data_IF_162577686624
#
_entry.id   IF_162577686624
#
_cell.length_a   1.000
_cell.length_b   1.000
_cell.length_c   1.000
_cell.angle_alpha   90.00
_cell.angle_beta   90.00
_cell.angle_gamma   90.00
#
_symmetry.space_group_name_H-M   'P 1'
#
loop_
_entity.id
_entity.type
_entity.pdbx_description
1 polymer ?
#
# COMPACT_ATOMS: atom_id res chain seq x y z
N UNK A 1 33.32 -37.14 -14.83
CA UNK A 1 33.49 -35.99 -14.26
C UNK A 1 33.97 -34.86 -14.86
N UNK A 2 33.41 -33.96 -15.27
CA UNK A 2 32.93 -33.29 -14.51
C UNK A 2 32.15 -32.46 -15.08
N UNK A 3 31.13 -32.69 -14.27
CA UNK A 3 29.14 -31.72 -14.63
C UNK A 3 29.04 -30.49 -13.62
N UNK A 4 28.77 -29.69 -14.28
CA UNK A 4 28.59 -27.98 -13.79
C UNK A 4 27.66 -27.23 -14.50
N UNK A 5 26.63 -27.69 -15.20
CA UNK A 5 25.35 -27.23 -14.62
C UNK A 5 25.48 -25.45 -15.33
N UNK A 6 24.92 -25.26 -16.73
CA UNK A 6 24.42 -24.52 -16.92
C UNK A 6 22.96 -23.97 -16.51
N UNK A 7 22.93 -23.93 -14.98
CA UNK A 7 21.40 -22.71 -14.78
C UNK A 7 21.42 -21.91 -15.48
N UNK A 8 20.98 -20.94 -16.40
CA UNK A 8 20.58 -19.37 -16.60
C UNK A 8 20.26 -19.29 -15.49
N UNK A 9 20.87 -18.50 -14.65
CA UNK A 9 20.33 -17.77 -13.53
C UNK A 9 20.64 -16.27 -14.62
N UNK A 10 19.40 -15.85 -15.04
CA UNK A 10 18.97 -14.81 -15.89
C UNK A 10 18.36 -13.63 -14.89
N UNK A 11 18.69 -12.76 -14.17
CA UNK A 11 18.42 -11.77 -13.43
C UNK A 11 16.99 -11.38 -13.30
N UNK A 12 15.81 -12.66 -11.93
CA UNK A 12 14.34 -12.49 -12.31
C UNK A 12 14.10 -11.29 -12.13
N UNK A 13 13.21 -10.69 -13.10
CA UNK A 13 12.84 -9.23 -13.61
C UNK A 13 11.42 -9.69 -12.79
N UNK A 14 11.16 -8.50 -11.64
CA UNK A 14 9.98 -8.71 -10.62
C UNK A 14 8.76 -8.81 -11.41
N UNK A 15 8.55 -9.55 -10.60
CA UNK A 15 6.31 -9.98 -11.12
C UNK A 15 5.48 -8.94 -11.01
N UNK A 16 5.34 -8.37 -11.55
CA UNK A 16 4.00 -7.24 -11.30
C UNK A 16 2.62 -7.83 -11.14
N UNK A 17 2.06 -7.55 -9.97
CA UNK A 17 0.79 -8.15 -10.19
C UNK A 17 -0.25 -7.08 -9.48
N UNK A 18 -1.69 -7.02 -9.64
CA UNK A 18 -2.33 -5.78 -9.57
C UNK A 18 -2.71 -6.41 -7.96
N UNK A 19 -3.21 -4.66 -7.56
CA UNK A 19 -3.05 -4.63 -5.63
C UNK A 19 -4.02 -4.05 -5.70
N UNK A 20 -5.53 -3.87 -5.27
CA UNK A 20 -6.89 -3.17 -4.80
C UNK A 20 -7.34 -3.46 -3.68
N UNK A 21 -8.02 -2.42 -2.84
CA UNK A 21 -8.53 -2.50 -1.71
C UNK A 21 -9.66 -1.77 -1.33
N UNK A 22 -10.68 -1.78 -0.37
CA UNK A 22 -11.82 -0.67 -0.74
C UNK A 22 -11.21 -0.50 1.11
N UNK A 23 -11.11 1.13 1.98
CA UNK A 23 -10.95 1.04 3.09
C UNK A 23 -12.29 1.43 3.76
N UNK A 24 -13.10 0.94 4.80
CA UNK A 24 -13.99 1.38 5.44
C UNK A 24 -13.36 2.34 6.88
N UNK A 25 -14.78 2.73 7.58
CA UNK A 25 -14.45 3.49 8.58
C UNK A 25 -14.49 1.93 9.56
N UNK A 26 -13.71 1.87 10.74
CA UNK A 26 -13.09 0.95 11.76
C UNK A 26 -12.84 -0.17 10.97
N UNK A 27 -12.31 -0.49 9.69
CA UNK A 27 -11.52 -1.75 9.63
C UNK A 27 -10.61 -1.27 8.87
N UNK A 28 -9.40 -2.21 9.28
CA UNK A 28 -7.80 -2.50 8.82
C UNK A 28 -7.76 -3.12 7.83
N UNK A 29 -6.97 -3.12 6.59
CA UNK A 29 -6.76 -3.81 5.76
C UNK A 29 -5.12 -3.89 6.25
N UNK A 30 -4.92 -5.23 5.82
CA UNK A 30 -3.84 -5.92 6.17
C UNK A 30 -3.24 -6.57 4.73
N UNK A 31 -2.19 -6.07 4.20
CA UNK A 31 -1.22 -6.53 3.25
C UNK A 31 0.04 -7.11 3.74
N UNK A 32 -0.21 -8.71 3.74
CA UNK A 32 1.30 -9.75 3.85
C UNK A 32 1.21 -10.38 2.99
N UNK A 33 2.40 -11.13 2.65
CA UNK A 33 2.44 -11.94 2.60
C UNK A 33 3.34 -13.15 2.28
N UNK A 34 3.05 -14.46 2.73
CA UNK A 34 3.18 -15.83 3.77
C UNK A 34 4.95 -16.12 3.24
N UNK A 35 5.26 -15.49 2.01
CA UNK A 35 6.90 -15.77 2.16
C UNK A 35 7.98 -14.90 1.53
N UNK A 36 9.12 -14.78 2.18
CA UNK A 36 10.74 -14.07 1.94
C UNK A 36 9.64 -12.48 2.17
N UNK A 37 8.91 -11.61 2.97
CA UNK A 37 8.95 -10.39 3.12
C UNK A 37 9.96 -9.19 2.34
N UNK A 38 11.19 -9.67 2.10
CA UNK A 38 12.02 -8.58 1.37
C UNK A 38 11.75 -8.74 -0.04
N UNK A 39 11.38 -9.99 -0.58
CA UNK A 39 11.45 -9.66 -1.92
C UNK A 39 10.31 -9.62 -2.68
N UNK A 40 9.22 -9.01 -2.07
CA UNK A 40 8.17 -8.53 -2.25
C UNK A 40 7.64 -6.55 -2.10
N UNK A 41 7.52 -5.99 -2.68
CA UNK A 41 7.25 -4.95 -2.55
C UNK A 41 5.43 -4.18 -3.03
N UNK A 42 4.94 -3.36 -2.11
CA UNK A 42 3.40 -2.56 -2.73
C UNK A 42 3.80 -1.44 -2.82
N UNK A 43 3.74 -1.78 -4.25
CA UNK A 43 3.58 0.26 -4.73
C UNK A 43 2.33 0.48 -5.30
N UNK A 44 2.29 1.74 -4.34
CA UNK A 44 0.85 2.56 -4.27
C UNK A 44 0.82 3.46 -5.57
N UNK A 45 -0.28 3.33 -6.12
CA UNK A 45 -0.92 4.20 -7.36
C UNK A 45 -1.74 5.27 -7.58
N UNK A 46 -2.86 4.75 -6.98
CA UNK A 46 -4.07 5.55 -6.73
C UNK A 46 -4.25 5.42 -5.79
N UNK A 47 -5.15 6.62 -5.18
CA UNK A 47 -6.35 6.78 -4.07
C UNK A 47 -7.25 7.73 -4.04
N UNK A 48 -8.55 7.45 -4.55
CA UNK A 48 -10.00 7.32 -4.74
C UNK A 48 -10.90 7.53 -3.95
N UNK A 49 -11.44 8.35 -3.68
CA UNK A 49 -12.87 8.19 -3.19
C UNK A 49 -14.30 7.63 -3.96
N UNK A 50 -14.73 6.50 -3.27
CA UNK A 50 -16.09 6.07 -3.68
C UNK A 50 -17.06 7.14 -4.21
N UNK A 51 -17.79 6.95 -5.35
CA UNK A 51 -18.91 7.98 -5.60
C UNK A 51 -19.72 7.96 -4.38
N UNK A 52 -20.09 7.58 -3.67
CA UNK A 52 -20.83 7.15 -2.04
C UNK A 52 -20.60 7.56 -1.15
N UNK A 53 -18.90 7.60 -1.18
CA UNK A 53 -18.54 8.75 0.01
C UNK A 53 -18.73 10.23 0.46
N UNK A 54 -19.39 10.82 1.74
CA UNK A 54 -19.73 11.80 1.93
C UNK A 54 -18.49 12.83 1.84
N UNK A 55 -18.95 13.89 1.11
CA UNK A 55 -18.27 15.29 1.22
C UNK A 55 -17.48 15.63 2.39
N UNK A 56 -16.66 15.13 3.30
CA UNK A 56 -15.49 15.16 4.53
C UNK A 56 -14.39 14.84 4.01
N UNK A 57 -13.48 15.23 5.13
CA UNK A 57 -11.88 15.25 4.73
C UNK A 57 -11.58 13.61 5.65
N UNK A 58 -11.58 12.76 4.12
CA UNK A 58 -11.28 11.39 4.12
C UNK A 58 -9.36 11.70 4.83
N UNK A 59 -8.85 10.96 5.58
CA UNK A 59 -7.28 10.34 5.54
C UNK A 59 -7.18 9.25 5.48
N UNK A 60 -6.16 8.77 4.59
CA UNK A 60 -5.84 7.28 4.19
C UNK A 60 -4.07 7.34 5.12
N UNK A 61 -3.81 6.37 6.27
CA UNK A 61 -2.82 5.85 6.51
C UNK A 61 -2.77 4.98 6.34
N UNK A 62 -1.23 4.71 6.48
CA UNK A 62 -0.10 3.17 6.11
C UNK A 62 0.27 3.06 7.41
N UNK A 63 0.05 1.94 8.21
CA UNK A 63 0.84 1.69 8.98
C UNK A 63 2.22 0.53 8.36
N UNK A 64 3.42 0.75 8.85
CA UNK A 64 4.51 0.15 8.38
C UNK A 64 5.66 0.09 9.38
N UNK A 65 7.10 -1.22 9.36
CA UNK A 65 7.71 -1.21 9.85
C UNK A 65 9.20 0.31 9.45
N UNK A 66 9.41 0.89 9.85
CA UNK A 66 10.86 1.75 9.98
C UNK A 66 11.95 0.81 9.95
N UNK A 67 13.33 1.78 9.36
CA UNK A 67 14.62 1.12 9.64
C UNK A 67 15.44 0.39 11.14
N UNK A 68 14.13 0.66 12.43
CA UNK A 68 14.65 0.69 13.37
C UNK A 68 13.62 -0.63 14.07
N UNK A 69 13.00 -1.33 13.25
CA UNK A 69 11.49 -2.14 13.53
C UNK A 69 10.91 -1.86 14.50
N UNK A 70 10.69 -0.01 14.32
CA UNK A 70 9.36 0.58 14.59
C UNK A 70 8.17 0.66 14.09
N UNK A 71 7.29 0.34 14.57
CA UNK A 71 6.02 0.81 14.39
C UNK A 71 5.98 1.81 13.66
N UNK A 72 5.68 2.35 12.45
CA UNK A 72 5.23 3.96 11.95
C UNK A 72 3.86 4.04 11.26
N UNK A 73 3.64 5.57 11.42
CA UNK A 73 2.82 5.99 11.02
C UNK A 73 2.68 7.01 9.96
N UNK A 74 2.11 6.84 8.67
CA UNK A 74 2.72 7.76 7.41
C UNK A 74 0.80 8.19 6.80
N UNK A 75 0.50 9.44 6.65
CA UNK A 75 -0.26 9.59 5.84
C UNK A 75 0.17 9.91 4.62
N UNK A 76 -0.94 8.73 3.84
CA UNK A 76 -0.64 9.12 2.30
C UNK A 76 -1.34 10.02 1.25
N UNK A 77 -2.86 10.23 2.20
CA UNK A 77 -3.31 11.19 1.24
C UNK A 77 -4.28 11.52 2.25
N UNK A 78 -5.03 13.04 1.85
CA UNK A 78 -6.22 13.20 2.33
C UNK A 78 -7.28 13.64 1.16
N UNK A 79 -8.08 13.64 0.95
CA UNK A 79 -9.31 13.55 0.44
C UNK A 79 -10.03 14.00 0.56
N UNK A 80 -10.81 15.28 -0.48
CA UNK A 80 -12.50 15.19 0.24
C UNK A 80 -13.12 15.20 -1.21
N UNK A 81 -13.95 14.83 -1.28
CA UNK A 81 -15.06 14.84 -2.67
C UNK A 81 -15.23 16.39 -3.37
N UNK A 82 -15.56 16.93 -2.93
CA UNK A 82 -15.85 18.51 -3.38
C UNK A 82 -14.36 19.10 -3.61
N UNK A 83 -13.23 18.64 -3.38
CA UNK A 83 -12.14 19.77 -3.51
C UNK A 83 -10.97 19.04 -4.16
N UNK A 84 -11.01 17.30 -3.62
CA UNK A 84 -9.89 16.52 -4.72
C UNK A 84 -10.34 15.33 -4.06
N UNK A 85 -10.74 14.62 -4.89
CA UNK A 85 -11.38 13.58 -4.72
C UNK A 85 -10.57 11.66 -5.14
N UNK A 86 -9.56 12.41 -5.71
CA UNK A 86 -8.29 11.36 -5.89
C UNK A 86 -6.93 11.95 -5.90
N UNK A 87 -5.75 11.61 -5.79
CA UNK A 87 -4.94 11.56 -5.82
C UNK A 87 -3.76 10.13 -6.39
N UNK A 88 -3.01 10.68 -7.09
CA UNK A 88 -1.89 9.43 -7.95
C UNK A 88 -0.51 9.86 -6.59
N UNK A 89 0.17 8.36 -6.22
CA UNK A 89 1.11 8.45 -5.54
C UNK A 89 2.62 8.19 -5.98
N UNK A 90 2.25 7.97 -7.42
CA UNK A 90 3.03 8.07 -8.33
C UNK A 90 4.35 6.52 -8.08
N UNK A 91 3.78 5.64 -7.61
CA UNK A 91 4.61 3.96 -7.03
C UNK A 91 5.15 4.57 -5.97
N UNK A 92 4.40 4.93 -5.12
CA UNK A 92 4.61 5.15 -3.42
C UNK A 92 5.20 3.76 -3.05
N UNK A 93 6.13 3.17 -3.13
CA UNK A 93 6.85 1.84 -2.47
C UNK A 93 6.94 1.34 -0.87
N UNK A 94 6.23 0.36 -0.60
CA UNK A 94 6.11 0.12 0.84
C UNK A 94 6.79 -1.55 1.24
N UNK A 95 7.56 -1.87 1.76
CA UNK A 95 7.67 -3.22 1.78
C UNK A 95 6.54 -3.79 2.97
N UNK A 96 6.45 -4.77 2.42
CA UNK A 96 5.41 -5.70 3.63
C UNK A 96 6.14 -6.11 4.77
N UNK A 97 5.08 -5.66 5.68
CA UNK A 97 4.10 -5.73 6.93
C UNK A 97 3.50 -4.34 6.57
N UNK A 98 2.36 -4.23 5.64
CA UNK A 98 1.69 -2.96 5.53
C UNK A 98 -0.06 -3.22 6.02
N UNK A 99 -0.22 -2.24 6.75
CA UNK A 99 -1.12 -1.68 7.46
C UNK A 99 -2.50 -0.76 6.58
N UNK A 100 -3.33 -0.74 5.75
CA UNK A 100 -3.89 0.72 5.25
C UNK A 100 -5.32 0.85 5.87
N UNK A 101 -5.19 1.78 6.44
CA UNK A 101 -6.27 2.35 7.43
C UNK A 101 -7.06 3.84 6.67
N UNK A 102 -8.17 3.79 6.79
CA UNK A 102 -8.91 4.80 6.72
C UNK A 102 -9.40 5.89 8.00
N UNK A 103 -9.11 7.09 8.22
CA UNK A 103 -9.68 8.41 9.03
C UNK A 103 -10.58 9.37 8.41
N UNK A 104 -11.80 8.91 8.63
CA UNK A 104 -12.88 10.34 8.23
C UNK A 104 -12.81 10.84 9.90
N UNK A 105 -12.65 12.62 9.28
CA UNK A 105 -13.63 13.41 10.11
C UNK A 105 -14.89 13.70 10.15
N UNK A 106 -15.53 13.05 10.97
CA UNK A 106 -17.00 13.63 11.46
C UNK A 106 -16.62 15.10 11.61
N UNK A 107 -17.60 16.11 10.91
CA UNK A 107 -17.82 17.26 11.83
C UNK A 107 -18.97 17.11 12.69
N UNK A 108 -18.24 17.33 14.07
CA UNK A 108 -19.65 17.49 15.39
C UNK A 108 -20.32 18.29 15.12
#
# INVERSE_FOLDING_TARGET
MENSVDIGMSPLRPQNYLFDCELKTNKDNHFKVDNDENDHQLSLGLVNLAASTKDELNTIEARAVNYEDSPIKITLATLKMSVQAAVFLEHFEITPLVVLLLKSSMRM
#
